data_IF_222332634610
#
_entry.id   IF_222332634610
#
_cell.length_a   1.000
_cell.length_b   1.000
_cell.length_c   1.000
_cell.angle_alpha   90.00
_cell.angle_beta   90.00
_cell.angle_gamma   90.00
#
_symmetry.space_group_name_H-M   'P 1'
#
loop_
_entity.id
_entity.type
_entity.pdbx_description
1 polymer ?
#
# COMPACT_ATOMS: atom_id res chain seq x y z
N UNK A 1 5.68 -3.28 -4.57
CA UNK A 1 5.37 -2.93 -5.87
C UNK A 1 5.62 -1.78 -6.38
N UNK A 2 4.92 -0.22 -5.29
CA UNK A 2 4.84 0.89 -5.42
C UNK A 2 6.27 1.19 -5.81
N UNK A 3 7.26 1.11 -4.63
CA UNK A 3 8.26 1.60 -4.53
C UNK A 3 9.40 1.56 -6.07
N UNK A 4 9.16 0.35 -6.53
CA UNK A 4 9.61 0.11 -8.07
C UNK A 4 9.21 1.07 -9.20
N UNK A 5 7.92 1.50 -8.79
CA UNK A 5 7.46 2.54 -9.42
C UNK A 5 8.08 4.51 -9.61
N UNK A 6 8.45 4.50 -8.00
CA UNK A 6 9.22 5.68 -7.81
C UNK A 6 10.47 5.47 -8.03
N UNK A 7 11.25 4.40 -7.96
CA UNK A 7 12.41 3.98 -8.68
C UNK A 7 12.48 4.33 -10.06
N UNK A 8 11.63 3.90 -10.88
CA UNK A 8 11.18 4.52 -12.24
C UNK A 8 11.30 5.76 -12.33
N UNK A 9 10.31 6.67 -11.62
CA UNK A 9 10.01 7.98 -11.76
C UNK A 9 10.93 8.78 -11.47
N UNK A 10 12.04 8.12 -10.56
CA UNK A 10 13.48 8.90 -10.07
C UNK A 10 14.42 8.90 -11.35
N UNK A 11 14.75 7.46 -11.60
CA UNK A 11 15.59 7.60 -12.91
C UNK A 11 15.07 8.32 -14.30
N UNK A 12 14.17 8.61 -14.47
CA UNK A 12 13.41 9.26 -15.56
C UNK A 12 13.57 10.63 -15.20
N UNK A 13 14.05 11.07 -14.30
CA UNK A 13 14.30 12.53 -13.98
C UNK A 13 13.61 13.26 -13.48
N UNK A 14 12.10 12.80 -12.98
CA UNK A 14 11.02 13.32 -11.71
C UNK A 14 11.45 13.76 -10.78
N UNK A 15 11.19 14.97 -10.22
CA UNK A 15 11.71 15.72 -9.20
C UNK A 15 11.41 14.62 -7.70
N UNK A 16 11.95 14.95 -6.87
CA UNK A 16 12.08 13.38 -5.88
C UNK A 16 10.33 13.38 -5.01
N UNK A 17 10.28 15.13 -4.48
CA UNK A 17 9.53 15.49 -3.89
C UNK A 17 8.03 14.96 -5.16
N UNK A 18 7.83 15.40 -6.18
CA UNK A 18 6.74 14.83 -7.31
C UNK A 18 6.54 13.57 -6.72
N UNK A 19 7.49 12.87 -6.94
CA UNK A 19 7.75 11.27 -6.87
C UNK A 19 6.95 10.34 -6.30
N UNK A 20 6.94 10.86 -4.60
CA UNK A 20 6.82 10.59 -3.87
C UNK A 20 5.03 11.08 -3.58
N UNK A 21 4.96 12.55 -3.62
CA UNK A 21 3.12 13.07 -4.17
C UNK A 21 2.56 12.32 -4.68
N UNK A 22 3.23 11.58 -6.20
CA UNK A 22 2.45 10.78 -7.21
C UNK A 22 1.89 9.29 -6.34
N UNK A 23 3.07 9.43 -5.34
CA UNK A 23 2.54 7.56 -4.75
C UNK A 23 1.47 8.09 -3.20
N UNK A 24 1.64 9.37 -3.20
CA UNK A 24 0.97 9.25 -1.19
C UNK A 24 -0.11 10.00 -1.96
N UNK A 25 -0.24 11.79 -1.53
CA UNK A 25 -0.80 12.65 -1.54
C UNK A 25 -1.54 13.10 -2.33
N UNK A 26 -1.24 13.02 -3.70
CA UNK A 26 -1.94 12.78 -4.91
C UNK A 26 -3.41 11.79 -4.99
N UNK A 27 -2.63 11.10 -5.11
CA UNK A 27 -4.01 10.25 -4.87
C UNK A 27 -4.98 9.80 -3.62
N UNK A 28 -4.24 10.19 -2.08
CA UNK A 28 -5.10 10.38 -1.22
C UNK A 28 -6.29 11.67 -1.17
N UNK A 29 -5.69 12.55 -2.02
CA UNK A 29 -6.33 13.69 -2.85
C UNK A 29 -7.72 13.38 -3.54
N UNK A 30 -7.08 12.68 -4.99
CA UNK A 30 -7.83 11.71 -6.00
C UNK A 30 -9.33 11.23 -5.41
N UNK A 31 -8.81 10.36 -4.02
CA UNK A 31 -10.27 9.67 -3.45
C UNK A 31 -10.68 10.41 -2.38
N UNK A 32 -10.19 11.42 -1.77
CA UNK A 32 -10.99 12.49 -0.77
C UNK A 32 -10.38 11.90 0.15
N UNK A 33 -9.71 11.11 0.58
CA UNK A 33 -8.91 10.54 1.60
C UNK A 33 -8.23 11.33 2.51
N UNK A 34 -7.48 12.32 1.85
CA UNK A 34 -6.58 13.44 2.46
C UNK A 34 -6.44 13.80 3.26
N UNK A 35 -8.01 13.62 4.24
CA UNK A 35 -8.16 13.90 5.62
C UNK A 35 -7.40 13.08 6.33
N UNK A 36 -7.38 11.85 6.35
CA UNK A 36 -6.81 10.52 6.77
C UNK A 36 -5.45 9.82 6.26
N UNK A 37 -5.49 10.09 4.95
CA UNK A 37 -4.02 9.36 4.69
C UNK A 37 -3.22 10.52 3.63
N UNK A 38 -1.91 10.31 3.19
CA UNK A 38 -0.96 11.16 2.35
C UNK A 38 -0.15 12.35 3.15
N UNK A 39 -0.91 12.38 3.95
CA UNK A 39 -0.17 13.75 4.95
C UNK A 39 0.42 13.23 6.61
N UNK A 40 1.69 13.68 6.91
CA UNK A 40 2.00 13.05 8.11
C UNK A 40 1.23 14.55 8.65
N UNK A 41 0.62 14.62 9.67
CA UNK A 41 -0.18 15.56 10.41
C UNK A 41 -0.94 14.76 11.61
N UNK A 42 -1.48 15.15 13.05
CA UNK A 42 -2.05 15.19 13.97
C UNK A 42 -3.30 14.68 13.99
N UNK A 43 -3.90 13.32 14.16
CA UNK A 43 -5.41 12.86 13.57
C UNK A 43 -5.71 12.38 12.55
N UNK A 44 -4.29 12.38 11.47
CA UNK A 44 -4.44 10.81 10.14
C UNK A 44 -3.72 9.73 11.03
N UNK A 45 -3.78 9.04 9.77
CA UNK A 45 -3.68 7.74 10.16
C UNK A 45 -1.96 7.92 10.27
N UNK A 46 -1.54 7.14 11.68
CA UNK A 46 -0.29 6.86 11.48
C UNK A 46 0.47 5.74 10.53
N UNK A 47 0.43 5.75 9.31
CA UNK A 47 1.38 4.63 8.34
C UNK A 47 2.51 5.65 7.69
N UNK A 48 3.73 5.32 7.59
CA UNK A 48 4.79 6.29 7.87
C UNK A 48 6.00 5.02 7.30
N UNK A 49 6.55 5.81 6.13
CA UNK A 49 7.70 5.16 5.38
C UNK A 49 9.00 5.84 5.61
N UNK A 50 10.11 5.61 6.48
CA UNK A 50 11.15 6.11 6.79
C UNK A 50 12.39 5.57 6.40
N UNK A 51 12.89 6.32 5.32
CA UNK A 51 13.87 5.96 4.48
C UNK A 51 15.48 6.98 4.99
N UNK A 52 16.58 6.12 4.53
CA UNK A 52 17.50 6.45 4.87
C UNK A 52 18.15 7.66 3.66
N UNK A 53 17.53 7.39 2.29
CA UNK A 53 18.02 7.96 1.25
C UNK A 53 17.00 8.61 0.61
N UNK A 54 15.96 10.03 0.85
CA UNK A 54 15.47 10.35 -0.52
C UNK A 54 15.11 9.48 -1.44
N UNK A 55 16.70 9.45 -2.64
CA UNK A 55 16.80 8.59 -3.52
C UNK A 55 16.31 7.16 -3.89
N UNK A 56 16.51 6.45 -3.02
CA UNK A 56 16.26 5.04 -2.73
C UNK A 56 14.75 4.85 -1.70
N UNK A 57 13.39 4.68 -2.83
CA UNK A 57 12.20 4.00 -1.97
C UNK A 57 11.90 3.11 -1.47
N UNK A 58 13.46 2.49 -0.98
CA UNK A 58 12.88 1.22 -0.03
C UNK A 58 12.88 1.86 1.48
N UNK A 59 12.28 1.69 2.40
CA UNK A 59 11.86 2.53 3.65
C UNK A 59 12.96 1.08 4.57
N UNK A 60 13.52 1.67 5.54
CA UNK A 60 14.52 1.01 6.58
C UNK A 60 13.06 0.71 7.61
N UNK A 61 12.38 1.50 7.81
CA UNK A 61 11.52 1.36 8.73
C UNK A 61 10.16 1.58 8.07
N UNK A 62 9.29 0.80 8.84
CA UNK A 62 7.63 0.63 7.95
C UNK A 62 6.71 0.57 9.43
N UNK A 63 6.07 2.20 9.22
CA UNK A 63 4.96 2.08 10.70
C UNK A 63 3.57 1.80 10.09
N UNK A 64 2.65 1.23 10.34
CA UNK A 64 1.21 0.74 9.66
C UNK A 64 0.47 1.00 11.29
N UNK A 65 -0.90 2.33 10.91
CA UNK A 65 -1.74 2.10 11.55
C UNK A 65 -1.25 2.60 13.53
N UNK A 66 0.11 2.84 13.56
CA UNK A 66 0.43 3.03 14.70
C UNK A 66 1.28 2.17 15.17
N UNK A 67 1.11 0.81 14.22
CA UNK A 67 2.23 -0.28 14.84
C UNK A 67 3.08 -0.51 13.96
N UNK A 68 4.66 -0.47 14.60
CA UNK A 68 5.92 -0.43 13.54
C UNK A 68 5.78 -2.04 13.06
N UNK A 69 6.10 -2.44 11.58
CA UNK A 69 5.78 -3.71 10.91
C UNK A 69 7.17 -4.25 11.00
N UNK A 70 8.00 -3.10 10.55
CA UNK A 70 9.25 -3.16 9.74
C UNK A 70 10.81 -2.00 10.69
N UNK A 71 11.69 -2.53 11.29
CA UNK A 71 12.39 -1.92 12.09
C UNK A 71 13.95 -2.53 11.84
N UNK A 72 14.72 -0.97 11.61
CA UNK A 72 16.38 -1.48 11.04
C UNK A 72 16.30 -2.17 9.82
N UNK A 73 15.49 -2.46 8.89
CA UNK A 73 15.29 -3.80 7.71
C UNK A 73 15.26 -5.17 8.33
N UNK A 74 14.39 -5.37 9.73
CA UNK A 74 14.00 -6.47 9.86
C UNK A 74 12.73 -6.41 10.35
N UNK A 75 12.24 -7.59 9.45
CA UNK A 75 10.33 -7.19 10.26
C UNK A 75 10.03 -7.67 11.80
N UNK A 76 9.12 -7.03 11.86
CA UNK A 76 9.55 -7.20 13.66
C UNK A 76 7.89 -7.94 13.58
N UNK A 77 6.51 -8.46 13.12
CA UNK A 77 5.41 -9.45 12.68
C UNK A 77 5.92 -9.92 12.04
N UNK A 78 5.99 -11.03 12.38
CA UNK A 78 5.79 -12.83 11.72
C UNK A 78 3.96 -12.51 11.46
N UNK A 79 3.82 -12.42 10.20
CA UNK A 79 2.33 -12.62 9.36
C UNK A 79 1.87 -14.13 10.11
N UNK A 80 0.94 -13.83 11.47
CA UNK A 80 0.21 -14.77 11.62
C UNK A 80 -0.27 -15.41 10.45
N UNK A 81 -0.33 -16.88 10.07
CA UNK A 81 -1.30 -17.60 9.21
C UNK A 81 -2.35 -17.70 9.82
N UNK A 82 -3.46 -16.76 9.83
CA UNK A 82 -4.62 -17.14 10.33
C UNK A 82 -5.10 -18.92 9.25
N UNK A 83 -4.61 -20.00 9.88
CA UNK A 83 -5.91 -21.00 8.83
C UNK A 83 -7.19 -20.28 8.73
N UNK A 84 -6.91 -20.50 7.40
CA UNK A 84 -8.74 -19.72 6.67
C UNK A 84 -9.43 -21.27 6.47
N UNK A 85 -10.74 -20.97 7.62
CA UNK A 85 -11.83 -22.35 8.44
C UNK A 85 -12.22 -22.12 6.93
N UNK A 86 -12.83 -23.51 6.62
CA UNK A 86 -13.24 -24.49 5.12
C UNK A 86 -14.12 -23.53 5.09
N UNK A 87 -13.46 -22.58 3.83
CA UNK A 87 -14.86 -22.22 2.93
C UNK A 87 -15.68 -23.37 2.22
N UNK A 88 -16.93 -23.39 2.71
CA UNK A 88 -18.00 -24.50 1.77
C UNK A 88 -18.01 -23.74 0.54
N UNK A 89 -16.91 -24.61 -0.68
CA UNK A 89 -17.76 -24.44 -1.43
C UNK A 89 -19.25 -24.08 -2.24
N UNK A 90 -19.76 -23.01 -1.90
CA UNK A 90 -20.82 -22.61 -2.71
C UNK A 90 -20.82 -23.22 -4.47
N UNK A 91 -21.97 -24.21 -4.97
CA UNK A 91 -21.21 -24.65 -6.06
C UNK A 91 -22.27 -23.93 -6.12
N UNK A 92 -22.91 -23.00 -6.74
CA UNK A 92 -23.61 -22.04 -7.77
C UNK A 92 -24.21 -22.79 -8.95
N UNK A 93 -24.86 -23.41 -9.18
CA UNK A 93 -25.54 -24.43 -10.32
C UNK A 93 -25.79 -23.36 -11.15
N UNK A 94 -24.86 -22.88 -12.18
CA UNK A 94 -25.60 -21.80 -13.23
C UNK A 94 -26.18 -23.21 -14.08
N UNK A 95 -27.39 -22.92 -14.20
CA UNK A 95 -28.28 -23.71 -15.34
C UNK A 95 -28.55 -22.49 -16.13
N UNK A 96 -27.44 -22.81 -17.44
CA UNK A 96 -27.78 -22.12 -18.57
C UNK A 96 -28.89 -22.41 -19.33
N UNK A 97 -29.44 -21.72 -19.56
CA UNK A 97 -30.65 -21.60 -20.49
C UNK A 97 -29.84 -21.35 -21.82
N UNK A 98 -30.46 -22.74 -22.86
CA UNK A 98 -30.21 -22.44 -24.23
C UNK A 98 -30.93 -21.15 -24.95
N UNK A 99 -30.02 -20.45 -25.75
CA UNK A 99 -30.93 -19.17 -26.36
C UNK A 99 -31.26 -20.07 -27.78
N UNK A 100 -32.57 -20.01 -27.35
CA UNK A 100 -32.90 -20.71 -28.84
C UNK A 100 -33.25 -19.85 -29.71
N UNK A 101 -32.58 -19.89 -31.08
CA UNK A 101 -32.68 -19.14 -32.23
C UNK A 101 -33.61 -20.77 -33.14
#
# INVERSE_FOLDING_TARGET
MINRLISIALEEGVPIIDAYNMATFNIAKYYQIDDLLGVVGPGRLASLNILDDPMNPNPETVISKGVILKLDGENQHQFQEKKMGKWRACSIRFKLRPHDE
#
